data_IF_437571491103
#
_entry.id   IF_437571491103
#
_cell.length_a   1.000
_cell.length_b   1.000
_cell.length_c   1.000
_cell.angle_alpha   90.00
_cell.angle_beta   90.00
_cell.angle_gamma   90.00
#
_symmetry.space_group_name_H-M   'P 1'
#
loop_
_entity.id
_entity.type
_entity.pdbx_description
1 polymer ?
#
# COMPACT_ATOMS: atom_id res chain seq x y z
N UNK A 1 -10.90 -22.24 -5.62
CA UNK A 1 -10.22 -22.08 -5.87
C UNK A 1 -9.07 -20.92 -7.04
N UNK A 2 -8.52 -20.33 -6.58
CA UNK A 2 -7.71 -19.12 -7.26
C UNK A 2 -7.44 -19.59 -8.90
N UNK A 3 -7.74 -19.26 -10.21
CA UNK A 3 -7.14 -19.69 -11.54
C UNK A 3 -5.23 -19.64 -11.56
N UNK A 4 -4.72 -20.41 -12.23
CA UNK A 4 -3.31 -20.18 -12.32
C UNK A 4 -2.97 -18.44 -12.71
N UNK A 5 -3.59 -17.98 -13.46
CA UNK A 5 -3.70 -16.21 -13.98
C UNK A 5 -3.22 -15.42 -12.07
N UNK A 6 -4.67 -15.42 -11.43
CA UNK A 6 -5.48 -15.10 -10.30
C UNK A 6 -3.86 -15.13 -9.51
N UNK A 7 -3.58 -16.35 -9.13
CA UNK A 7 -1.86 -16.96 -8.44
C UNK A 7 -0.85 -16.58 -8.55
N UNK A 8 -0.61 -15.94 -9.99
CA UNK A 8 0.81 -15.51 -10.96
C UNK A 8 0.30 -14.21 -10.62
N UNK A 9 -1.06 -13.22 -10.40
CA UNK A 9 -0.59 -11.79 -10.10
C UNK A 9 -0.58 -11.61 -8.40
N UNK A 10 -1.04 -12.63 -7.33
CA UNK A 10 -0.53 -12.23 -5.97
C UNK A 10 0.33 -12.81 -5.55
N UNK A 11 0.84 -13.96 -6.28
CA UNK A 11 2.29 -14.11 -6.46
C UNK A 11 3.65 -13.00 -6.48
N UNK A 12 3.50 -12.60 -7.89
CA UNK A 12 3.93 -11.10 -8.17
C UNK A 12 3.57 -9.80 -6.71
N UNK A 13 2.63 -9.72 -6.27
CA UNK A 13 2.58 -8.54 -5.62
C UNK A 13 3.43 -8.98 -4.15
N UNK A 14 3.25 -10.18 -3.87
CA UNK A 14 4.07 -11.00 -2.67
C UNK A 14 5.56 -10.62 -3.20
N UNK A 15 6.23 -10.96 -4.21
CA UNK A 15 7.56 -10.77 -4.59
C UNK A 15 7.70 -9.17 -4.63
N UNK A 16 7.27 -8.38 -5.15
CA UNK A 16 7.50 -7.10 -4.98
C UNK A 16 7.51 -6.36 -3.64
N UNK A 17 6.52 -6.76 -2.66
CA UNK A 17 6.38 -6.61 -1.16
C UNK A 17 7.84 -6.62 -0.30
N UNK A 18 8.38 -8.17 -1.32
CA UNK A 18 9.62 -8.25 -0.59
C UNK A 18 11.07 -7.95 -0.84
N UNK A 19 11.07 -7.73 -2.36
CA UNK A 19 12.29 -7.40 -2.86
C UNK A 19 12.28 -6.32 -4.02
N UNK A 20 10.95 -5.75 -4.57
CA UNK A 20 10.81 -4.96 -5.30
C UNK A 20 10.57 -5.25 -6.25
N UNK A 21 9.82 -4.59 -7.43
CA UNK A 21 9.31 -4.73 -8.83
C UNK A 21 10.34 -5.21 -9.92
N UNK A 22 11.53 -4.13 -9.97
CA UNK A 22 13.03 -4.23 -10.57
C UNK A 22 13.45 -6.11 -10.30
N UNK A 23 13.76 -6.65 -8.88
CA UNK A 23 14.11 -7.74 -8.77
C UNK A 23 13.07 -9.44 -8.92
N UNK A 24 11.79 -8.86 -9.45
CA UNK A 24 10.81 -9.84 -9.33
C UNK A 24 10.50 -10.21 -11.23
N UNK A 25 11.24 -10.90 -11.67
CA UNK A 25 11.28 -11.65 -12.70
C UNK A 25 10.06 -12.71 -13.11
N UNK A 26 9.53 -12.61 -14.41
CA UNK A 26 8.29 -13.57 -14.40
C UNK A 26 8.81 -15.43 -14.17
N UNK A 27 9.90 -15.56 -14.28
CA UNK A 27 11.02 -16.89 -13.98
C UNK A 27 10.35 -17.40 -12.43
N UNK A 28 10.56 -16.19 -11.30
CA UNK A 28 10.19 -16.25 -10.35
C UNK A 28 8.99 -16.50 -9.51
N UNK A 29 8.38 -15.76 -10.66
CA UNK A 29 6.29 -16.04 -10.35
C UNK A 29 5.80 -17.01 -10.59
N UNK A 30 6.36 -17.36 -11.89
CA UNK A 30 6.10 -18.86 -12.29
C UNK A 30 6.50 -19.97 -11.18
N UNK A 31 7.41 -19.85 -11.03
CA UNK A 31 7.94 -20.93 -9.01
C UNK A 31 7.14 -20.72 -7.90
N UNK A 32 6.88 -19.78 -7.95
CA UNK A 32 6.50 -18.94 -6.36
C UNK A 32 4.48 -19.63 -6.45
N UNK A 33 4.18 -19.33 -7.76
CA UNK A 33 2.68 -19.40 -7.97
C UNK A 33 2.83 -21.18 -8.29
N UNK A 34 3.31 -21.67 -8.88
CA UNK A 34 3.16 -22.84 -9.09
C UNK A 34 2.54 -22.98 -10.60
N UNK A 35 2.79 -22.00 -11.36
CA UNK A 35 1.86 -22.11 -12.25
C UNK A 35 2.95 -22.46 -13.82
N UNK A 36 2.34 -23.07 -14.77
CA UNK A 36 3.09 -24.10 -15.35
C UNK A 36 3.78 -23.05 -16.34
N UNK A 37 5.04 -23.39 -16.69
CA UNK A 37 6.52 -22.54 -17.49
C UNK A 37 5.76 -21.89 -18.45
N UNK A 38 5.00 -22.70 -19.46
CA UNK A 38 3.76 -21.57 -20.51
C UNK A 38 3.48 -20.90 -20.17
N UNK A 39 2.40 -20.72 -19.03
CA UNK A 39 1.42 -20.09 -19.33
C UNK A 39 1.67 -18.57 -18.94
N UNK A 40 2.23 -17.87 -18.80
CA UNK A 40 2.43 -16.60 -18.09
C UNK A 40 2.24 -15.34 -19.66
N UNK A 41 3.05 -16.06 -21.06
CA UNK A 41 2.87 -15.72 -21.74
C UNK A 41 1.25 -15.44 -22.40
N UNK A 42 0.88 -16.68 -22.24
CA UNK A 42 -0.53 -16.83 -22.99
C UNK A 42 -1.30 -15.68 -21.77
N UNK A 43 -1.40 -15.62 -20.29
CA UNK A 43 -2.04 -15.06 -19.87
C UNK A 43 -1.68 -13.29 -19.71
N UNK A 44 -0.41 -13.21 -19.99
CA UNK A 44 0.00 -11.68 -19.89
C UNK A 44 1.20 -11.43 -21.71
N UNK A 45 0.09 -11.53 -22.13
CA UNK A 45 0.73 -10.77 -23.54
C UNK A 45 1.81 -9.39 -23.51
N UNK A 46 1.29 -8.77 -22.83
CA UNK A 46 2.56 -7.68 -22.37
C UNK A 46 3.41 -7.88 -21.16
N UNK A 47 3.65 -9.23 -21.26
CA UNK A 47 5.18 -9.66 -20.56
C UNK A 47 5.00 -9.52 -19.28
N UNK A 48 6.27 -9.02 -18.85
CA UNK A 48 6.52 -8.66 -17.53
C UNK A 48 5.67 -7.36 -16.88
N UNK A 49 5.52 -5.96 -17.59
CA UNK A 49 5.21 -5.29 -17.10
C UNK A 49 3.71 -4.89 -16.77
N UNK A 50 2.71 -5.57 -18.22
CA UNK A 50 1.88 -5.88 -17.56
C UNK A 50 1.03 -7.17 -16.18
N UNK A 51 2.20 -7.75 -15.72
CA UNK A 51 2.23 -8.78 -14.57
C UNK A 51 2.46 -7.71 -13.50
N UNK A 52 3.38 -6.94 -13.97
CA UNK A 52 3.88 -6.10 -12.48
C UNK A 52 2.47 -4.60 -12.13
N UNK A 53 1.86 -4.43 -13.58
CA UNK A 53 0.85 -3.19 -13.21
C UNK A 53 -0.64 -4.16 -12.57
N UNK A 54 -0.91 -5.31 -12.72
CA UNK A 54 -1.66 -6.09 -12.29
C UNK A 54 -1.70 -6.31 -11.04
N UNK A 55 -0.13 -6.29 -10.62
CA UNK A 55 -0.04 -6.75 -9.26
C UNK A 55 0.14 -5.59 -7.89
N UNK A 56 0.11 -4.67 -8.85
CA UNK A 56 0.26 -3.53 -8.18
C UNK A 56 -1.15 -3.34 -7.73
N UNK A 57 -1.80 -2.89 -8.99
CA UNK A 57 -3.73 -2.70 -9.18
C UNK A 57 -3.88 -3.54 -7.70
N UNK A 58 -3.71 -5.11 -8.02
CA UNK A 58 -4.13 -6.13 -7.30
C UNK A 58 -3.90 -6.09 -5.44
N UNK A 59 -2.99 -5.51 -5.27
CA UNK A 59 -2.65 -4.73 -4.04
C UNK A 59 -2.81 -3.52 -3.70
N UNK A 60 -3.20 -2.89 -4.10
CA UNK A 60 -3.85 -1.49 -3.99
C UNK A 60 -5.35 -1.66 -3.62
N UNK A 61 -6.12 -2.36 -4.67
CA UNK A 61 -7.16 -2.74 -4.09
C UNK A 61 -7.68 -3.57 -2.82
N UNK A 62 -6.74 -4.21 -2.40
CA UNK A 62 -6.87 -5.23 -0.81
C UNK A 62 -6.60 -3.92 -0.23
N UNK A 63 -5.44 -3.23 0.15
CA UNK A 63 -6.16 -2.06 0.73
C UNK A 63 -7.08 -1.36 1.03
N UNK A 64 -7.58 -0.49 -0.35
CA UNK A 64 -8.77 -0.19 -0.90
C UNK A 64 -9.67 -0.54 -0.14
N UNK A 65 -10.06 -1.92 -0.32
CA UNK A 65 -10.78 -2.58 0.67
C UNK A 65 -11.17 -2.65 1.89
N UNK A 66 -10.17 -2.39 2.38
CA UNK A 66 -9.71 -2.52 3.53
C UNK A 66 -10.08 -1.36 4.30
N UNK A 67 -10.01 0.05 3.39
CA UNK A 67 -10.26 1.02 4.15
C UNK A 67 -12.02 1.64 4.03
N UNK A 68 -12.50 0.73 2.61
CA UNK A 68 -14.11 0.55 2.41
C UNK A 68 -14.66 0.21 3.24
N UNK A 69 -14.71 -0.99 3.84
CA UNK A 69 -14.89 -2.07 5.00
C UNK A 69 -14.93 -2.23 6.30
N UNK A 70 -14.22 -0.49 6.39
CA UNK A 70 -14.13 -0.16 7.60
C UNK A 70 -14.69 0.56 8.81
N UNK A 71 -14.79 0.29 10.05
CA UNK A 71 -15.85 1.23 11.12
C UNK A 71 -15.24 2.95 10.61
N UNK A 72 -15.60 3.36 12.05
CA UNK A 72 -14.83 4.98 12.19
C UNK A 72 -13.17 4.95 11.70
N UNK A 73 -12.69 5.94 11.47
CA UNK A 73 -11.47 6.07 11.11
C UNK A 73 -10.48 5.73 12.49
N UNK A 74 -10.76 5.76 13.37
CA UNK A 74 -9.42 5.24 14.51
C UNK A 74 -9.89 3.85 14.27
N UNK A 75 -10.59 2.94 14.33
CA UNK A 75 -10.73 1.46 14.14
C UNK A 75 -10.52 1.09 12.78
N UNK A 76 -10.31 2.33 11.37
CA UNK A 76 -9.62 1.86 10.64
C UNK A 76 -7.98 1.21 10.19
N UNK A 77 -7.80 2.74 11.04
CA UNK A 77 -6.58 3.15 11.74
C UNK A 77 -5.34 1.78 12.16
N UNK A 78 -6.36 1.41 13.74
CA UNK A 78 -6.30 -0.25 14.12
C UNK A 78 -5.78 -1.33 13.85
N UNK A 79 -7.00 -1.42 12.48
CA UNK A 79 -6.88 -2.59 11.18
C UNK A 79 -6.00 -2.37 10.61
N UNK A 80 -5.58 -1.34 9.83
CA UNK A 80 -4.48 -1.32 9.09
C UNK A 80 -3.21 -1.58 9.80
N UNK A 81 -2.76 -0.88 10.64
CA UNK A 81 -2.01 -1.09 11.34
C UNK A 81 -1.32 -3.09 11.86
N UNK A 82 -2.58 -3.25 12.34
CA UNK A 82 -2.94 -4.57 12.57
C UNK A 82 -2.63 -5.87 11.34
N UNK A 83 -3.11 -5.66 10.12
CA UNK A 83 -2.28 -6.52 8.95
C UNK A 83 -0.89 -5.65 8.97
N UNK A 84 -0.48 -4.50 8.91
CA UNK A 84 1.31 -4.62 8.60
C UNK A 84 1.74 -5.60 9.59
N UNK A 85 1.31 -5.28 10.53
CA UNK A 85 2.03 -5.87 12.36
C UNK A 85 1.79 -7.58 11.69
N UNK A 86 0.98 -7.99 11.37
CA UNK A 86 0.87 -9.30 10.86
C UNK A 86 2.21 -9.44 10.08
N UNK A 87 1.71 -9.19 8.90
CA UNK A 87 2.74 -9.92 7.63
C UNK A 87 3.81 -9.29 8.16
N UNK A 88 4.07 -8.44 7.93
CA UNK A 88 6.03 -7.97 8.89
C UNK A 88 6.03 -9.10 9.99
N UNK A 89 5.62 -9.74 10.99
CA UNK A 89 5.92 -10.86 11.80
C UNK A 89 5.97 -12.22 11.26
N UNK A 90 4.86 -12.43 10.10
CA UNK A 90 5.04 -13.61 9.39
C UNK A 90 5.54 -13.54 7.95
N UNK A 91 6.34 -12.91 7.66
CA UNK A 91 7.24 -12.74 6.96
C UNK A 91 9.05 -12.13 7.46
N UNK A 92 9.34 -12.65 9.00
CA UNK A 92 10.25 -12.05 9.18
C UNK A 92 10.62 -10.67 9.07
N UNK A 93 10.19 -9.74 8.51
CA UNK A 93 10.54 -8.13 8.30
C UNK A 93 10.76 -8.43 6.94
N UNK A 94 10.66 -9.42 5.93
CA UNK A 94 10.72 -8.67 4.63
C UNK A 94 9.99 -8.40 3.96
N UNK A 95 8.35 -8.17 3.93
CA UNK A 95 7.59 -7.81 3.81
C UNK A 95 6.91 -6.49 3.71
N UNK A 96 7.13 -5.58 3.01
CA UNK A 96 6.86 -4.60 2.96
C UNK A 96 5.45 -4.21 2.47
N UNK A 97 5.20 -2.57 2.20
CA UNK A 97 4.57 -2.27 1.00
C UNK A 97 4.62 -2.29 -0.78
N UNK A 98 3.83 -3.19 -1.51
CA UNK A 98 4.49 -3.25 -2.76
C UNK A 98 4.17 -1.89 -3.60
N UNK A 99 3.63 -1.25 -2.96
CA UNK A 99 2.98 0.30 -3.66
C UNK A 99 4.60 1.50 -3.67
N UNK A 100 4.68 1.34 -2.64
CA UNK A 100 6.27 1.52 -1.74
C UNK A 100 7.52 1.49 -2.61
N UNK A 101 7.66 0.35 -2.55
CA UNK A 101 8.89 -0.93 -3.50
C UNK A 101 8.57 -0.42 -4.66
N UNK A 102 7.73 0.04 -5.21
CA UNK A 102 7.37 0.60 -6.82
C UNK A 102 7.63 1.85 -7.14
N UNK A 103 7.04 3.01 -5.99
CA UNK A 103 7.88 3.93 -5.29
C UNK A 103 9.17 4.10 -5.61
N UNK A 104 9.71 3.97 -4.08
CA UNK A 104 11.45 3.97 -4.36
C UNK A 104 12.23 4.13 -5.26
N UNK A 105 11.94 2.44 -6.35
CA UNK A 105 12.48 2.22 -7.56
C UNK A 105 12.45 3.22 -8.74
N UNK A 106 11.47 4.00 -8.85
CA UNK A 106 11.11 4.88 -10.05
C UNK A 106 12.29 5.78 -10.53
N UNK A 107 13.28 6.23 -9.15
CA UNK A 107 14.66 6.96 -10.09
C UNK A 107 15.51 5.88 -10.48
N UNK A 108 15.45 4.42 -10.47
CA UNK A 108 16.33 3.85 -10.73
C UNK A 108 16.66 3.71 -12.22
N UNK A 109 17.83 3.76 -12.51
CA UNK A 109 18.37 3.16 -14.01
C UNK A 109 19.19 2.30 -14.25
N UNK A 110 19.06 1.04 -13.56
CA UNK A 110 19.67 -0.14 -13.53
C UNK A 110 19.39 -0.48 -14.90
N UNK A 111 18.70 -0.31 -15.94
CA UNK A 111 18.43 -0.85 -17.60
C UNK A 111 18.81 0.08 -18.72
N UNK A 112 19.26 1.66 -18.14
CA UNK A 112 18.92 2.88 -19.10
C UNK A 112 17.63 2.93 -19.36
N UNK A 113 17.52 4.06 -20.61
CA UNK A 113 16.08 4.41 -20.92
C UNK A 113 14.95 3.55 -21.50
N UNK A 114 15.16 2.21 -21.63
CA UNK A 114 14.55 1.22 -21.84
C UNK A 114 13.75 0.78 -20.90
N UNK A 115 14.70 0.23 -19.95
CA UNK A 115 14.10 -0.06 -18.20
C UNK A 115 12.89 1.01 -17.91
N UNK A 116 13.56 2.09 -17.79
CA UNK A 116 12.88 3.14 -17.57
C UNK A 116 11.48 3.51 -18.18
N UNK A 117 11.63 3.11 -19.37
CA UNK A 117 10.07 3.11 -20.61
C UNK A 117 9.44 2.35 -20.00
N UNK A 118 9.91 0.57 -19.75
CA UNK A 118 9.31 -0.56 -19.22
C UNK A 118 8.50 -0.72 -18.12
N UNK A 119 9.37 0.08 -17.16
CA UNK A 119 8.96 0.11 -15.42
C UNK A 119 7.47 1.40 -15.75
N UNK A 120 7.74 2.80 -16.56
CA UNK A 120 6.69 4.16 -16.42
C UNK A 120 5.53 3.85 -15.97
N UNK A 121 4.82 2.58 -16.77
CA UNK A 121 2.85 2.06 -16.71
C UNK A 121 3.30 1.37 -15.30
N UNK A 122 4.54 1.18 -14.67
CA UNK A 122 3.73 0.36 -13.03
C UNK A 122 4.05 0.99 -12.28
N UNK A 123 5.21 2.26 -12.33
CA UNK A 123 5.02 3.45 -11.42
C UNK A 123 3.61 4.29 -11.76
N UNK A 124 2.99 4.71 -12.84
CA UNK A 124 2.07 5.36 -12.74
C UNK A 124 1.18 4.81 -11.63
N UNK A 125 0.70 3.47 -11.88
CA UNK A 125 -0.44 2.59 -10.94
C UNK A 125 0.36 2.82 -9.87
N UNK A 126 1.58 2.94 -9.56
CA UNK A 126 1.90 2.92 -7.80
C UNK A 126 0.81 4.79 -7.61
N UNK A 127 1.32 5.29 -8.33
CA UNK A 127 0.81 6.88 -8.08
C UNK A 127 -0.50 6.74 -8.01
N UNK A 128 -1.55 6.47 -8.95
CA UNK A 128 -2.91 6.37 -8.77
C UNK A 128 -3.46 5.57 -7.68
N UNK A 129 -2.55 4.26 -7.46
CA UNK A 129 -3.14 3.82 -6.08
C UNK A 129 -3.01 4.59 -4.67
N UNK A 130 -1.93 4.98 -4.77
CA UNK A 130 -1.49 5.79 -3.62
C UNK A 130 -2.82 7.25 -3.29
N UNK A 131 -3.38 7.72 -4.55
CA UNK A 131 -4.02 8.77 -4.86
C UNK A 131 -5.20 8.45 -4.47
N UNK A 132 -6.12 7.32 -5.11
CA UNK A 132 -6.92 6.52 -4.54
C UNK A 132 -7.21 6.19 -3.02
N UNK A 133 -5.75 5.73 -2.17
CA UNK A 133 -6.05 5.55 -1.02
C UNK A 133 -6.45 7.00 0.03
N UNK A 134 -5.47 8.26 -0.56
CA UNK A 134 -5.37 9.19 0.29
C UNK A 134 -6.82 9.78 -0.05
N UNK A 135 -7.90 9.58 -1.04
CA UNK A 135 -9.05 10.14 -1.34
C UNK A 135 -9.69 9.53 -0.44
N UNK A 136 -9.82 7.70 -0.21
CA UNK A 136 -10.46 7.14 0.66
C UNK A 136 -10.72 7.56 1.17
N UNK A 137 -9.09 7.40 2.77
CA UNK A 137 -8.66 8.39 3.57
C UNK A 137 -9.94 9.01 4.13
N UNK A 138 -9.23 10.60 3.29
CA UNK A 138 -10.65 11.43 3.07
C UNK A 138 -11.48 12.11 3.58
N UNK A 139 -12.27 11.15 2.71
CA UNK A 139 -13.71 10.75 2.41
C UNK A 139 -13.93 9.84 3.57
N UNK A 140 -13.66 8.91 4.31
CA UNK A 140 -13.51 8.96 5.76
C UNK A 140 -13.73 9.73 6.80
N UNK A 141 -12.31 10.41 6.53
CA UNK A 141 -12.37 11.47 8.15
C UNK A 141 -13.50 12.32 8.00
N UNK A 142 -13.92 12.77 6.68
CA UNK A 142 -15.16 13.98 6.46
C UNK A 142 -16.32 12.78 6.86
N UNK A 143 -16.56 11.58 6.39
CA UNK A 143 -17.54 11.10 7.06
C UNK A 143 -17.57 10.73 8.73
N UNK A 144 -16.43 11.11 9.51
CA UNK A 144 -17.01 10.67 11.03
C UNK A 144 -16.58 12.48 11.50
N UNK A 145 -16.28 13.87 10.70
CA UNK A 145 -16.80 14.92 10.69
C UNK A 145 -16.24 15.77 10.68
N UNK A 146 -14.18 15.63 10.32
CA UNK A 146 -13.18 16.01 10.14
C UNK A 146 -13.28 16.99 9.02
N UNK A 147 -13.14 18.45 8.99
CA UNK A 147 -13.46 19.32 7.84
C UNK A 147 -12.71 18.87 6.65
N UNK A 148 -13.19 19.13 5.48
CA UNK A 148 -13.07 18.20 3.99
C UNK A 148 -11.16 19.17 3.90
N UNK A 149 -10.73 20.30 3.70
CA UNK A 149 -9.25 20.45 3.67
C UNK A 149 -8.34 19.52 4.46
N UNK A 150 -8.85 19.76 5.78
CA UNK A 150 -7.87 19.26 7.06
C UNK A 150 -8.22 17.33 6.93
N UNK A 151 -8.92 17.18 6.05
CA UNK A 151 -9.38 15.06 6.03
C UNK A 151 -8.29 15.10 4.76
N UNK A 152 -8.05 16.24 3.71
CA UNK A 152 -7.19 15.77 3.03
C UNK A 152 -5.31 15.77 3.85
N UNK A 153 -5.43 16.71 4.20
CA UNK A 153 -3.93 16.80 5.01
C UNK A 153 -3.43 15.70 5.31
N UNK A 154 -4.39 15.39 6.53
CA UNK A 154 -4.85 13.87 7.61
C UNK A 154 -4.41 12.60 6.60
N UNK A 155 -5.16 12.60 5.88
CA UNK A 155 -4.54 11.33 4.46
C UNK A 155 -3.15 11.25 4.29
N UNK A 156 -2.99 12.25 3.59
CA UNK A 156 -1.61 12.28 2.94
C UNK A 156 -0.71 11.71 4.32
N UNK A 157 -0.81 12.62 5.48
CA UNK A 157 -0.18 12.62 6.69
C UNK A 157 0.04 11.21 7.24
N UNK A 158 -0.85 10.25 7.01
CA UNK A 158 -1.12 8.86 7.83
C UNK A 158 -0.90 8.17 6.93
N UNK A 159 -1.05 7.86 5.60
CA UNK A 159 0.09 7.15 4.10
C UNK A 159 1.62 7.17 4.45
N UNK A 160 1.88 8.88 4.41
CA UNK A 160 3.15 8.91 4.60
C UNK A 160 3.91 8.43 5.20
N UNK A 161 3.23 8.70 7.13
CA UNK A 161 3.93 8.47 8.05
C UNK A 161 3.87 6.81 8.08
N UNK A 162 2.58 5.97 7.80
CA UNK A 162 2.83 4.70 7.96
C UNK A 162 3.82 4.06 6.60
N UNK A 163 3.94 3.92 6.18
CA UNK A 163 4.93 4.05 4.64
C UNK A 163 6.67 4.07 5.12
N UNK A 164 6.44 5.44 5.74
CA UNK A 164 8.08 5.14 6.50
C UNK A 164 7.70 4.36 7.50
N UNK A 165 7.07 4.18 8.41
CA UNK A 165 6.88 3.25 9.28
C UNK A 165 7.35 2.14 8.87
N UNK A 166 6.57 2.03 8.10
CA UNK A 166 6.71 0.28 7.82
C UNK A 166 8.70 -0.10 6.86
N UNK A 167 9.07 1.45 6.63
CA UNK A 167 10.30 1.13 6.15
C UNK A 167 11.11 0.65 7.51
N UNK A 168 11.63 1.77 8.42
CA UNK A 168 11.96 1.53 9.51
C UNK A 168 12.10 0.60 10.18
N UNK A 169 10.54 -0.51 10.45
CA UNK A 169 10.14 -1.33 11.49
C UNK A 169 11.21 -2.56 10.37
N UNK A 170 10.70 -2.18 9.15
CA UNK A 170 11.66 -3.97 8.23
C UNK A 170 13.41 -3.66 8.50
N UNK A 171 14.03 -2.40 8.19
CA UNK A 171 15.14 -2.26 8.39
C UNK A 171 16.28 -2.41 10.20
N UNK A 172 14.99 -2.03 10.99
CA UNK A 172 15.42 -2.29 12.17
C UNK A 172 15.08 -3.86 12.96
N UNK A 173 14.11 -4.28 11.98
CA UNK A 173 13.52 -6.08 12.46
C UNK A 173 13.07 -5.80 14.19
N UNK A 174 12.20 -4.71 13.82
CA UNK A 174 11.70 -4.39 15.32
C UNK A 174 10.24 -3.52 14.80
N UNK A 175 9.25 -3.49 15.92
CA UNK A 175 8.04 -3.23 15.50
C UNK A 175 7.57 -1.98 16.06
N UNK A 176 8.58 -1.24 16.96
CA UNK A 176 8.31 0.04 17.78
C UNK A 176 8.42 1.43 16.24
N UNK A 177 8.87 1.43 15.50
CA UNK A 177 8.30 2.61 14.73
C UNK A 177 6.92 2.76 14.12
N UNK A 178 6.17 1.38 13.92
CA UNK A 178 5.31 1.03 13.56
C UNK A 178 4.09 1.70 15.25
N UNK A 179 4.22 1.01 15.93
CA UNK A 179 3.96 1.19 17.23
C UNK A 179 3.78 2.88 17.75
N UNK A 180 4.89 3.28 17.55
CA UNK A 180 4.96 4.94 17.58
C UNK A 180 4.11 5.94 16.59
N UNK A 181 4.41 5.65 15.11
CA UNK A 181 3.44 5.78 14.17
C UNK A 181 2.44 5.75 14.55
N UNK A 182 1.81 4.67 15.04
CA UNK A 182 0.24 4.46 15.26
C UNK A 182 -0.68 4.63 16.36
N UNK A 183 0.61 5.40 18.01
CA UNK A 183 -0.10 6.29 18.58
C UNK A 183 -0.11 7.44 18.32
N UNK A 184 0.31 8.19 17.69
CA UNK A 184 0.65 9.58 17.50
C UNK A 184 -0.87 9.67 16.40
N UNK A 185 -0.85 8.70 14.92
CA UNK A 185 -1.86 9.01 14.53
C UNK A 185 -3.40 8.95 14.95
N UNK A 186 -3.56 7.77 16.03
CA UNK A 186 -4.55 7.68 16.43
C UNK A 186 -4.57 9.14 17.48
N UNK A 187 -3.83 9.49 18.24
CA UNK A 187 -4.20 10.89 18.88
C UNK A 187 -4.88 11.77 18.33
N UNK A 188 -3.94 11.87 17.02
CA UNK A 188 -3.88 13.10 16.30
C UNK A 188 -5.75 12.87 15.56
N UNK A 189 -5.83 11.52 15.21
CA UNK A 189 -7.28 11.43 14.62
C UNK A 189 -8.41 12.22 15.89
N UNK A 190 -8.39 11.18 16.84
CA UNK A 190 -8.88 11.53 18.16
C UNK A 190 -9.20 13.46 18.85
N UNK A 191 -7.63 13.84 18.60
CA UNK A 191 -8.08 15.45 18.59
C UNK A 191 -9.23 16.24 17.35
N UNK A 192 -8.75 15.52 16.08
CA UNK A 192 -9.63 16.50 14.94
C UNK A 192 -10.91 15.88 15.38
N UNK A 193 -11.53 14.64 15.83
CA UNK A 193 -12.64 14.34 15.81
C UNK A 193 -13.59 15.00 16.89
N UNK A 194 -12.53 15.17 18.29
CA UNK A 194 -13.39 16.54 19.36
C UNK A 194 -13.08 17.31 18.91
N UNK A 195 -12.58 18.20 18.16
CA UNK A 195 -12.53 19.49 17.59
C UNK A 195 -13.96 19.70 16.75
N UNK A 196 -14.37 18.55 15.88
CA UNK A 196 -15.71 19.06 15.41
C UNK A 196 -16.71 19.82 15.38
N UNK A 197 -17.73 19.73 14.76
CA UNK A 197 -18.17 21.02 14.55
C UNK A 197 -19.33 21.44 16.10
N UNK A 198 -19.62 20.45 16.83
CA UNK A 198 -19.93 20.50 18.11
C UNK A 198 -19.18 21.11 19.09
N UNK A 199 -17.93 21.06 18.97
CA UNK A 199 -16.97 21.97 19.99
C UNK A 199 -17.01 23.14 19.56
N UNK A 200 -17.94 23.64 18.91
CA UNK A 200 -18.05 25.27 19.20
C UNK A 200 -19.20 25.79 19.29
N UNK A 201 -19.56 25.48 20.48
CA UNK A 201 -20.62 26.34 21.45
C UNK A 201 -20.26 27.74 21.79
N UNK A 202 -19.76 28.98 21.36
CA UNK A 202 -19.63 30.00 21.65
C UNK A 202 -20.20 30.29 23.37
N UNK A 203 -19.33 30.23 24.16
CA UNK A 203 -20.05 31.02 25.16
C UNK A 203 -20.76 32.85 25.27
N UNK A 204 -21.26 32.60 25.38
CA UNK A 204 -22.17 33.74 25.80
C UNK A 204 -21.92 34.68 26.55
#
# INVERSE_FOLDING_TARGET
>A
MRSPRERMVVSAALLIRERGAHATAISDVLEHSGAPRGSAYHYFPGGRTQLLCEAVDYAGDHVADVISGSGPSVELLDTLIDKYRQQLLGSDFRAGCPIAAVSVEAGFERGGAEDRERMAPVVERAAVVFDRWSDLLAQRFIADGVPAQRAGELAVLATSALEGALLLTRVRRDLTPLDLVHRQLRDLLLAELAEGPEGKATPQ
#
